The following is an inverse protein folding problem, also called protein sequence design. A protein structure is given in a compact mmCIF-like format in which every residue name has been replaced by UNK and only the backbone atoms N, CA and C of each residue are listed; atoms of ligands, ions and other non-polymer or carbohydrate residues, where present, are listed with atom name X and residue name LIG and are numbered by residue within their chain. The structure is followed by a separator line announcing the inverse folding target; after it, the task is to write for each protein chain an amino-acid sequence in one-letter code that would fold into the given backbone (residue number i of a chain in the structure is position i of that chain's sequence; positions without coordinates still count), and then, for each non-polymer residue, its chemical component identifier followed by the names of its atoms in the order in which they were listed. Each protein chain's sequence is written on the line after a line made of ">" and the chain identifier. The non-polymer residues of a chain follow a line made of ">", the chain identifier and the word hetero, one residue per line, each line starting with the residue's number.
data_IF_502123947557
#
_entry.id   IF_502123947557
#
_cell.length_a   1.000
_cell.length_b   1.000
_cell.length_c   1.000
_cell.angle_alpha   90.00
_cell.angle_beta   90.00
_cell.angle_gamma   90.00
#
_symmetry.space_group_name_H-M   'P 1'
#
loop_
_entity.id
_entity.type
_entity.pdbx_description
1 polymer ?
#
# COMPACT_ATOMS: atom_id res chain seq x y z
N UNK A 1 -35.24 34.41 29.24
CA UNK A 1 -34.91 34.29 27.91
C UNK A 1 -33.83 33.16 27.76
N UNK A 2 -34.20 32.06 27.09
CA UNK A 2 -32.55 31.19 26.82
C UNK A 2 -31.84 32.00 25.37
N UNK A 3 -30.76 31.96 24.96
CA UNK A 3 -30.09 32.27 23.80
C UNK A 3 -29.69 30.94 23.47
N UNK A 4 -30.00 30.42 22.47
CA UNK A 4 -29.35 29.48 21.99
C UNK A 4 -27.63 30.22 21.03
N UNK A 5 -26.95 28.66 21.82
CA UNK A 5 -25.32 29.05 21.85
C UNK A 5 -25.36 28.88 20.03
N UNK A 6 -24.94 30.27 19.63
CA UNK A 6 -24.53 29.91 17.86
C UNK A 6 -23.22 29.34 17.96
N UNK A 7 -23.52 28.11 16.94
CA UNK A 7 -22.35 27.20 16.55
C UNK A 7 -21.42 28.19 15.55
N UNK A 8 -20.84 28.51 16.31
CA UNK A 8 -19.28 29.04 15.50
C UNK A 8 -18.48 28.16 15.03
N UNK A 9 -17.90 28.35 13.74
CA UNK A 9 -16.80 27.83 12.98
C UNK A 9 -16.03 28.18 13.67
N UNK A 10 -14.92 27.47 14.12
CA UNK A 10 -13.83 27.49 15.07
C UNK A 10 -12.35 27.49 14.30
N UNK A 11 -11.75 28.26 13.28
CA UNK A 11 -10.96 28.23 12.83
C UNK A 11 -9.58 28.61 13.62
N UNK A 12 -8.59 27.77 13.34
CA UNK A 12 -7.18 27.20 14.63
C UNK A 12 -6.05 28.40 13.88
N UNK A 13 -6.28 29.00 12.70
CA UNK A 13 -5.58 29.78 12.17
C UNK A 13 -5.51 31.82 12.79
N UNK A 14 -6.98 31.56 13.49
CA UNK A 14 -7.43 33.09 14.31
C UNK A 14 -7.05 32.71 15.50
N UNK A 15 -7.01 34.40 16.33
CA UNK A 15 -6.88 34.84 17.50
C UNK A 15 -7.87 34.21 18.35
N UNK A 16 -8.25 33.13 18.94
CA UNK A 16 -9.33 33.36 19.84
C UNK A 16 -10.35 34.40 20.26
N UNK A 17 -11.24 34.34 20.30
CA UNK A 17 -12.52 35.58 20.55
C UNK A 17 -12.41 35.64 21.64
N UNK A 18 -12.89 34.29 22.60
CA UNK A 18 -12.52 34.55 24.28
C UNK A 18 -12.21 33.18 24.70
N UNK A 19 -12.15 32.65 26.37
CA UNK A 19 -11.78 32.32 26.67
C UNK A 19 -11.86 30.94 26.44
N UNK A 20 -13.38 30.21 26.64
CA UNK A 20 -13.78 29.20 25.83
C UNK A 20 -13.16 28.64 24.73
N UNK A 21 -13.71 29.60 23.33
CA UNK A 21 -12.63 29.33 22.30
C UNK A 21 -11.16 29.09 22.68
N UNK A 22 -10.65 29.32 23.08
CA UNK A 22 -8.87 29.51 23.65
C UNK A 22 -9.02 27.77 24.22
N UNK A 23 -9.81 27.37 25.02
CA UNK A 23 -9.38 25.99 25.46
C UNK A 23 -9.67 25.46 24.78
N UNK A 24 -11.02 25.35 23.41
CA UNK A 24 -11.86 24.58 22.42
C UNK A 24 -9.89 24.48 21.14
N UNK A 25 -9.33 25.87 21.01
CA UNK A 25 -8.54 25.73 20.22
C UNK A 25 -7.30 25.42 20.75
N UNK A 26 -6.36 25.12 21.84
CA UNK A 26 -5.72 24.41 22.43
C UNK A 26 -6.32 22.58 22.78
N UNK A 27 -7.46 22.36 22.95
CA UNK A 27 -7.50 21.08 22.93
C UNK A 27 -7.31 20.09 21.77
N UNK A 28 -7.99 20.95 20.67
CA UNK A 28 -7.31 20.72 18.83
C UNK A 28 -6.30 20.38 18.86
N UNK A 29 -5.27 21.55 18.83
CA UNK A 29 -4.65 21.11 18.69
C UNK A 29 -3.20 19.98 19.68
N UNK A 30 -3.47 20.49 21.04
CA UNK A 30 -3.20 19.24 21.49
C UNK A 30 -3.30 17.51 20.43
N UNK A 31 -4.63 17.44 20.23
CA UNK A 31 -5.26 16.12 19.97
C UNK A 31 -4.09 16.20 18.30
N UNK A 32 -4.24 17.04 17.86
CA UNK A 32 -3.21 17.10 16.41
C UNK A 32 -2.04 16.75 17.12
N UNK A 33 -1.44 17.56 17.56
CA UNK A 33 -0.01 17.47 18.05
C UNK A 33 0.12 15.63 18.51
N UNK A 34 -1.09 15.13 19.51
CA UNK A 34 -1.10 13.62 19.37
C UNK A 34 -1.24 12.63 18.76
N UNK A 35 -1.95 13.08 17.80
CA UNK A 35 -2.43 12.43 16.47
C UNK A 35 -0.56 12.55 15.50
N UNK A 36 -0.15 13.27 15.28
CA UNK A 36 1.42 13.53 14.56
C UNK A 36 1.98 12.99 15.58
N UNK A 37 2.30 13.08 16.53
CA UNK A 37 2.79 11.96 17.50
C UNK A 37 3.31 10.53 17.43
N UNK A 38 1.93 10.63 17.46
CA UNK A 38 1.64 8.87 16.66
C UNK A 38 2.27 8.61 15.45
N UNK A 39 2.33 9.60 14.25
CA UNK A 39 2.36 9.16 13.43
C UNK A 39 4.28 9.36 12.88
N UNK A 40 4.88 10.42 13.67
CA UNK A 40 6.17 10.49 13.65
C UNK A 40 7.04 9.51 14.28
N UNK A 41 7.68 8.18 13.11
CA UNK A 41 8.51 7.62 13.31
C UNK A 41 9.23 8.10 14.82
N UNK A 42 9.60 7.44 16.10
CA UNK A 42 10.26 8.06 17.22
C UNK A 42 11.65 7.94 16.23
N UNK A 43 12.83 8.77 16.62
CA UNK A 43 14.35 8.56 15.87
C UNK A 43 14.63 7.22 16.99
N UNK A 44 15.26 6.32 15.71
CA UNK A 44 15.33 5.23 16.05
C UNK A 44 17.03 5.48 16.33
N UNK A 45 17.57 5.09 17.53
CA UNK A 45 18.75 4.39 17.24
C UNK A 45 18.95 3.31 16.65
N UNK A 46 20.11 3.26 15.96
CA UNK A 46 20.83 2.61 15.18
C UNK A 46 21.00 1.34 15.36
N UNK A 47 19.31 0.92 15.44
CA UNK A 47 19.03 -0.77 15.66
C UNK A 47 19.44 -1.40 14.25
N UNK A 48 19.79 -2.81 14.67
CA UNK A 48 20.30 -3.97 13.68
C UNK A 48 19.14 -4.25 13.02
N UNK A 49 19.04 -4.16 11.25
CA UNK A 49 18.29 -4.24 10.08
C UNK A 49 17.70 -5.35 10.38
N UNK A 50 16.06 -5.32 10.67
CA UNK A 50 15.36 -6.23 11.10
C UNK A 50 15.30 -7.32 9.61
N UNK A 51 16.41 -8.37 9.90
CA UNK A 51 15.93 -10.05 9.36
C UNK A 51 14.68 -10.35 9.64
N UNK A 52 13.95 -10.23 8.74
CA UNK A 52 12.57 -10.97 8.44
C UNK A 52 12.56 -12.53 8.59
N UNK A 53 12.34 -13.31 9.22
CA UNK A 53 12.92 -14.91 9.54
C UNK A 53 11.55 -15.44 8.09
N UNK A 54 12.29 -16.64 7.37
CA UNK A 54 11.69 -17.49 6.56
C UNK A 54 10.43 -17.89 6.73
N UNK A 55 10.15 -18.23 8.13
CA UNK A 55 8.95 -18.93 8.73
C UNK A 55 8.30 -17.70 8.26
N UNK A 56 8.37 -16.04 9.07
CA UNK A 56 7.44 -15.40 9.25
C UNK A 56 6.82 -15.09 7.68
N UNK A 57 7.84 -14.88 6.85
CA UNK A 57 7.32 -14.26 4.59
C UNK A 57 6.52 -15.98 4.61
N UNK A 58 6.66 -17.55 4.97
CA UNK A 58 5.82 -18.34 4.36
C UNK A 58 4.41 -18.28 5.24
N UNK A 59 4.33 -17.90 6.80
CA UNK A 59 3.42 -17.17 7.16
C UNK A 59 2.68 -16.70 6.39
N UNK A 60 2.69 -15.54 6.01
CA UNK A 60 2.72 -13.89 5.29
C UNK A 60 2.14 -14.70 3.66
N UNK A 61 2.38 -15.62 3.16
CA UNK A 61 2.50 -16.33 2.12
C UNK A 61 1.11 -16.99 1.64
N UNK A 62 0.54 -18.07 3.22
CA UNK A 62 -0.54 -18.70 3.66
C UNK A 62 -1.55 -18.06 3.72
N UNK A 63 -1.42 -16.58 5.00
CA UNK A 63 -2.33 -15.77 5.05
C UNK A 63 -3.12 -15.19 4.05
N UNK A 64 -2.66 -14.48 3.02
CA UNK A 64 -2.49 -13.84 1.75
C UNK A 64 -3.27 -14.86 1.25
N UNK A 65 -2.85 -16.18 0.76
CA UNK A 65 -3.78 -17.08 -0.07
C UNK A 65 -4.69 -17.00 0.24
N UNK A 66 -5.40 -17.53 1.90
CA UNK A 66 -6.31 -17.67 2.09
C UNK A 66 -7.94 -16.36 2.20
N UNK A 67 -6.73 -15.12 2.01
CA UNK A 67 -7.61 -14.04 2.14
C UNK A 67 -8.03 -13.80 0.23
N UNK A 68 -7.03 -13.88 -0.59
CA UNK A 68 -6.98 -13.87 -2.03
C UNK A 68 -8.56 -14.73 -2.50
N UNK A 69 -8.46 -15.77 -1.65
CA UNK A 69 -9.70 -17.14 -2.08
C UNK A 69 -10.73 -16.44 -1.09
N UNK A 70 -10.72 -15.91 0.07
CA UNK A 70 -12.26 -15.34 0.69
C UNK A 70 -12.79 -14.00 -0.47
N UNK A 71 -11.70 -13.18 -0.77
CA UNK A 71 -11.93 -11.95 -1.63
C UNK A 71 -12.49 -12.66 -3.01
N UNK A 72 -12.20 -13.72 -3.94
CA UNK A 72 -12.78 -14.63 -4.84
C UNK A 72 -14.32 -15.14 -4.45
N UNK A 73 -14.80 -15.78 -3.29
CA UNK A 73 -15.02 -16.67 -2.99
C UNK A 73 -16.44 -15.45 -2.83
N UNK A 74 -16.15 -14.76 -2.07
CA UNK A 74 -17.51 -13.96 -1.61
C UNK A 74 -17.58 -12.50 -2.11
N UNK A 75 -16.66 -12.36 -3.41
CA UNK A 75 -16.74 -10.96 -4.66
C UNK A 75 -18.50 -10.03 -3.89
N UNK A 76 -18.92 -11.14 -4.46
CA UNK A 76 -20.76 -10.27 -4.88
C UNK A 76 -20.89 -9.74 -3.79
N UNK A 77 -20.77 -10.59 -2.83
CA UNK A 77 -21.47 -10.17 -1.19
C UNK A 77 -20.48 -8.79 -0.59
N UNK A 78 -19.57 -9.18 -0.66
CA UNK A 78 -18.47 -7.83 -0.25
C UNK A 78 -18.76 -6.67 -1.47
N UNK A 79 -19.02 -6.47 -2.63
CA UNK A 79 -19.34 -5.63 -3.41
C UNK A 79 -20.72 -4.78 -2.96
N UNK A 80 -21.64 -5.71 -2.41
CA UNK A 80 -22.72 -5.36 -1.46
C UNK A 80 -22.73 -4.77 -0.34
N UNK A 81 -21.45 -5.22 0.40
CA UNK A 81 -20.91 -4.87 1.65
C UNK A 81 -20.58 -3.49 1.84
N UNK A 82 -19.82 -3.04 0.69
CA UNK A 82 -18.54 -2.43 0.41
C UNK A 82 -19.09 -1.21 -0.75
N UNK A 83 -19.95 -1.16 -1.06
CA UNK A 83 -20.74 -0.25 -2.09
C UNK A 83 -18.93 1.14 -2.09
N UNK A 84 -19.23 1.41 -3.62
CA UNK A 84 -18.45 1.95 -4.26
C UNK A 84 -18.46 3.36 -3.52
N UNK A 85 -17.71 3.69 -2.95
CA UNK A 85 -18.26 5.31 -2.38
C UNK A 85 -16.84 6.49 -2.86
N UNK A 86 -15.92 5.93 -4.01
CA UNK A 86 -14.48 6.59 -4.56
C UNK A 86 -14.28 6.13 -5.89
N UNK A 87 -14.34 6.41 -6.64
CA UNK A 87 -14.06 6.58 -7.55
C UNK A 87 -12.26 6.89 -8.09
N UNK A 88 -11.23 5.83 -8.86
CA UNK A 88 -9.87 6.30 -8.89
C UNK A 88 -9.64 6.67 -10.32
N UNK A 89 -8.78 7.84 -10.98
CA UNK A 89 -9.24 8.55 -11.47
C UNK A 89 -8.21 8.17 -12.96
N UNK A 90 -8.49 6.92 -13.55
CA UNK A 90 -7.75 5.73 -14.28
C UNK A 90 -7.57 6.63 -15.77
N UNK A 91 -7.81 7.36 -15.96
CA UNK A 91 -7.97 8.62 -17.18
C UNK A 91 -6.71 9.15 -17.43
N UNK A 92 -6.34 9.67 -16.27
CA UNK A 92 -4.98 10.34 -15.96
C UNK A 92 -4.23 9.58 -14.79
N UNK A 93 -3.08 8.97 -15.35
CA UNK A 93 -1.90 8.67 -14.42
C UNK A 93 -1.12 9.17 -13.60
N UNK A 94 -0.80 10.78 -13.74
CA UNK A 94 -0.55 11.76 -12.68
C UNK A 94 -1.43 11.80 -11.35
N UNK A 95 -3.13 11.92 -11.77
CA UNK A 95 -4.28 12.22 -10.93
C UNK A 95 -4.11 10.72 -10.05
N UNK A 96 -4.02 9.16 -10.62
CA UNK A 96 -4.41 8.51 -10.26
C UNK A 96 -3.06 7.88 -8.94
N UNK A 97 -2.01 8.65 -9.75
CA UNK A 97 -0.80 8.82 -8.64
C UNK A 97 -0.45 9.51 -7.26
N UNK A 98 -1.26 10.79 -7.39
CA UNK A 98 -1.42 11.73 -6.50
C UNK A 98 -3.00 10.80 -5.29
N UNK A 99 -3.67 10.56 -5.91
CA UNK A 99 -4.49 9.57 -5.69
C UNK A 99 -3.79 8.70 -4.42
N UNK A 100 -3.45 7.52 -5.48
CA UNK A 100 -2.76 6.27 -4.39
C UNK A 100 -1.64 6.53 -3.42
N UNK A 101 -1.03 7.30 -3.74
CA UNK A 101 0.54 7.57 -3.20
C UNK A 101 0.43 9.03 -2.05
N UNK A 102 -0.26 9.92 -2.69
CA UNK A 102 -0.66 10.96 -2.31
C UNK A 102 0.22 12.13 -2.59
N UNK A 103 0.23 13.47 -1.51
CA UNK A 103 1.38 14.12 -2.30
C UNK A 103 2.30 14.59 -1.02
N UNK A 104 3.68 14.04 -1.22
CA UNK A 104 4.76 14.38 -0.61
C UNK A 104 5.63 15.30 -1.77
N UNK A 105 6.03 16.59 -1.58
CA UNK A 105 6.80 17.48 -2.83
C UNK A 105 7.51 16.73 -3.61
N UNK A 106 7.89 15.52 -2.46
CA UNK A 106 9.56 14.32 -3.33
C UNK A 106 8.63 13.26 -4.19
N UNK A 107 7.15 12.43 -3.94
CA UNK A 107 7.22 11.65 -4.58
C UNK A 107 6.63 11.20 -5.51
N UNK A 108 5.49 12.61 -6.07
CA UNK A 108 5.12 12.61 -7.32
C UNK A 108 5.51 13.55 -8.18
N UNK A 109 6.21 14.50 -7.91
CA UNK A 109 6.71 15.46 -8.28
C UNK A 109 8.42 14.21 -8.77
N UNK A 110 9.06 14.08 -8.16
CA UNK A 110 10.01 12.59 -9.11
C UNK A 110 9.59 11.85 -10.08
N UNK A 111 8.24 11.28 -10.43
CA UNK A 111 7.36 11.14 -11.17
C UNK A 111 6.97 11.50 -12.58
N UNK A 112 6.03 12.71 -11.84
CA UNK A 112 5.59 13.38 -12.91
C UNK A 112 5.76 15.09 -13.31
N UNK A 113 6.29 15.65 -12.06
CA UNK A 113 6.91 17.21 -12.39
C UNK A 113 5.57 17.57 -11.48
N UNK A 114 4.96 17.00 -10.82
CA UNK A 114 3.56 17.87 -10.77
C UNK A 114 4.15 19.07 -9.18
N UNK A 115 3.34 20.08 -9.31
CA UNK A 115 3.16 21.35 -8.26
C UNK A 115 2.34 20.78 -7.51
N UNK A 116 2.69 20.67 -6.24
CA UNK A 116 1.81 20.07 -5.02
C UNK A 116 0.53 20.87 -4.79
N UNK A 117 -0.35 20.53 -5.72
CA UNK A 117 -1.78 20.94 -5.56
C UNK A 117 -2.78 21.28 -4.22
N UNK A 118 -1.82 20.41 -3.25
CA UNK A 118 -2.23 20.96 -2.18
C UNK A 118 -1.91 19.15 -0.74
N UNK A 119 -1.85 19.51 0.08
CA UNK A 119 -1.91 18.39 0.76
C UNK A 119 -2.58 17.13 0.95
N UNK A 120 -2.86 16.41 -0.30
CA UNK A 120 -4.04 15.80 -0.11
C UNK A 120 -3.31 14.10 0.30
N UNK A 121 -4.04 14.00 1.36
CA UNK A 121 -3.65 12.51 1.74
C UNK A 121 -3.51 11.43 0.78
N UNK A 122 -3.05 10.26 0.43
CA UNK A 122 -2.75 9.13 0.32
C UNK A 122 -4.02 8.26 0.21
N UNK A 123 -4.51 8.14 -0.75
CA UNK A 123 -5.71 6.18 -0.49
C UNK A 123 -5.46 5.42 -0.37
N UNK A 124 -6.17 4.81 0.89
CA UNK A 124 -5.56 3.34 0.87
C UNK A 124 -6.58 2.49 -0.09
N UNK A 125 -6.14 0.72 -0.47
CA UNK A 125 -6.85 0.27 -1.47
C UNK A 125 -7.97 -0.69 -0.55
N UNK A 126 -9.30 0.60 0.04
CA UNK A 126 -10.20 -0.06 0.06
C UNK A 126 -10.79 -0.89 -0.56
N UNK A 127 -11.71 -2.05 0.50
CA UNK A 127 -12.20 -2.87 -0.90
C UNK A 127 -13.69 -2.26 -1.02
N UNK A 128 -14.35 -1.09 -0.61
CA UNK A 128 -15.05 -0.31 -1.25
C UNK A 128 -14.14 0.02 -2.98
N UNK A 129 -13.33 0.35 -2.89
CA UNK A 129 -12.27 0.78 -4.37
C UNK A 129 -12.02 -0.57 -4.87
N UNK A 130 -11.26 -1.69 -4.58
CA UNK A 130 -10.75 -2.57 -5.21
C UNK A 130 -11.65 -3.47 -6.00
N UNK A 131 -12.85 -3.79 -5.33
CA UNK A 131 -13.75 -5.10 -5.83
C UNK A 131 -14.26 -4.46 -6.86
N UNK A 132 -14.76 -2.98 -7.04
CA UNK A 132 -14.92 -2.17 -8.35
C UNK A 132 -13.95 -2.23 -9.27
N UNK A 133 -13.28 -2.21 -9.31
CA UNK A 133 -11.85 -2.69 -10.24
C UNK A 133 -12.42 -3.42 -11.35
N UNK A 134 -12.45 -3.32 -12.61
CA UNK A 134 -12.41 -4.37 -13.57
C UNK A 134 -11.02 -4.99 -14.29
N UNK A 135 -10.88 -5.88 -14.74
CA UNK A 135 -9.41 -6.84 -15.26
C UNK A 135 -8.33 -5.64 -16.02
N UNK A 136 -9.09 -4.76 -16.97
CA UNK A 136 -8.42 -3.84 -17.39
C UNK A 136 -8.00 -3.08 -16.49
N UNK A 137 -8.58 -2.44 -15.63
CA UNK A 137 -7.91 -1.71 -14.75
C UNK A 137 -7.25 -1.73 -13.64
N UNK A 138 -7.32 -3.49 -12.80
CA UNK A 138 -6.15 -3.64 -12.51
C UNK A 138 -5.26 -4.00 -12.50
N UNK A 139 -5.37 -4.53 -14.00
CA UNK A 139 -3.56 -4.34 -14.98
C UNK A 139 -2.85 -3.16 -15.38
N UNK A 140 -4.26 -2.03 -15.57
CA UNK A 140 -4.08 -0.83 -16.10
C UNK A 140 -2.27 0.10 -14.59
N UNK A 141 -3.81 0.11 -13.37
CA UNK A 141 -2.96 0.14 -11.76
C UNK A 141 -1.55 -0.95 -11.96
N UNK A 142 -1.62 -1.97 -12.04
CA UNK A 142 -0.25 -2.62 -12.16
C UNK A 142 0.52 -2.12 -12.76
N UNK A 143 0.67 -1.89 -13.82
CA UNK A 143 2.16 -1.23 -14.75
C UNK A 143 2.23 0.32 -14.17
N UNK A 144 1.16 0.88 -13.54
CA UNK A 144 1.70 2.10 -12.81
C UNK A 144 2.37 2.02 -11.25
N UNK A 145 1.81 0.84 -10.55
CA UNK A 145 2.97 0.68 -9.36
C UNK A 145 4.06 0.15 -10.02
N UNK A 146 4.36 -0.14 -10.45
CA UNK A 146 5.65 -0.65 -11.55
C UNK A 146 6.35 -0.01 -11.74
N UNK A 147 5.80 1.36 -12.51
CA UNK A 147 6.36 2.46 -12.91
C UNK A 147 7.11 3.27 -11.55
N UNK A 148 6.13 3.45 -10.70
CA UNK A 148 6.50 4.52 -9.82
C UNK A 148 7.53 3.43 -8.89
N UNK A 149 7.18 2.42 -8.66
CA UNK A 149 8.34 1.12 -7.93
C UNK A 149 9.78 1.79 -9.02
N UNK A 150 10.05 2.05 -9.90
CA UNK A 150 11.23 1.82 -10.61
C UNK A 150 11.87 3.34 -10.30
N UNK A 151 11.14 4.60 -9.67
CA UNK A 151 11.60 5.83 -9.91
C UNK A 151 11.56 6.45 -8.14
N UNK A 152 10.98 6.08 -7.59
CA UNK A 152 10.80 6.26 -6.18
C UNK A 152 11.27 4.91 -5.19
N UNK A 153 11.48 3.76 -5.30
CA UNK A 153 11.66 2.51 -4.71
C UNK A 153 10.30 1.27 -4.29
N UNK A 154 10.36 0.66 -3.45
CA UNK A 154 9.09 0.03 -2.72
C UNK A 154 8.80 1.52 -1.16
N UNK A 155 7.86 2.07 -1.91
CA UNK A 155 7.52 3.41 -0.88
C UNK A 155 6.13 2.22 0.14
N UNK A 156 5.95 2.70 1.32
CA UNK A 156 4.69 1.88 1.58
C UNK A 156 3.34 2.06 1.36
N UNK A 157 3.12 3.09 0.34
CA UNK A 157 1.74 3.23 -0.30
C UNK A 157 2.07 2.04 -1.46
N UNK A 158 2.88 2.03 -2.56
CA UNK A 158 3.44 1.53 -3.82
C UNK A 158 2.75 0.13 -3.34
N UNK A 159 3.58 -0.20 -1.86
CA UNK A 159 3.20 -1.86 -1.39
C UNK A 159 1.92 -1.96 -0.90
N UNK A 160 0.94 -1.35 -0.41
CA UNK A 160 -0.07 -1.21 -0.34
C UNK A 160 -1.21 -1.39 -1.44
N UNK A 161 -0.77 -1.03 -2.12
CA UNK A 161 -1.60 -0.95 -3.60
C UNK A 161 -1.58 -2.01 -4.60
N UNK A 162 -0.06 -2.56 -4.70
CA UNK A 162 0.16 -3.62 -5.13
C UNK A 162 -0.21 -5.18 -4.49
N UNK A 163 -0.16 -5.09 -3.05
CA UNK A 163 -0.69 -6.21 -2.24
C UNK A 163 -2.16 -6.53 -2.50
N UNK A 164 -2.73 -5.25 -2.33
CA UNK A 164 -4.09 -5.40 -2.80
C UNK A 164 -4.70 -5.72 -4.26
N UNK A 165 -3.86 -5.14 -5.21
CA UNK A 165 -3.82 -5.39 -6.58
C UNK A 165 -3.52 -6.81 -7.36
N UNK A 166 -2.39 -7.54 -6.56
CA UNK A 166 -2.07 -8.96 -6.38
C UNK A 166 -3.24 -10.23 -6.05
N UNK A 167 -4.09 -9.63 -4.89
CA UNK A 167 -4.85 -10.37 -4.64
C UNK A 167 -6.12 -10.51 -5.20
N UNK A 168 -6.80 -9.74 -6.20
CA UNK A 168 -7.51 -9.52 -7.12
C UNK A 168 -7.38 -10.13 -8.36
N UNK A 169 -6.28 -10.64 -8.44
CA UNK A 169 -5.77 -11.09 -9.63
C UNK A 169 -6.95 -12.47 -9.45
N UNK A 170 -7.75 -12.45 -10.92
CA UNK A 170 -8.28 -14.15 -11.16
C UNK A 170 -7.11 -14.85 -11.65
N UNK A 171 -7.33 -16.38 -10.85
CA UNK A 171 -6.90 -17.25 -11.36
C UNK A 171 -7.24 -18.14 -12.53
N UNK A 172 -7.09 -19.15 -13.27
CA UNK A 172 -5.27 -18.77 -13.51
C UNK A 172 -4.99 -17.62 -14.59
N UNK A 173 -3.63 -17.46 -14.37
CA UNK A 173 -3.29 -15.87 -14.89
C UNK A 173 -3.42 -15.89 -16.42
N UNK A 174 -3.38 -14.58 -17.62
CA UNK A 174 -3.50 -15.05 -18.39
C UNK A 174 -1.60 -14.43 -18.85
N UNK A 175 -1.38 -14.79 -19.98
CA UNK A 175 -0.15 -15.15 -20.43
C UNK A 175 0.73 -13.66 -20.99
N UNK A 176 -0.18 -12.41 -20.69
CA UNK A 176 0.10 -11.05 -19.71
C UNK A 176 0.52 -10.88 -18.64
N UNK A 177 -0.28 -11.73 -18.15
CA UNK A 177 -0.20 -11.37 -16.28
C UNK A 177 1.06 -12.09 -15.72
N UNK A 178 1.23 -13.15 -16.00
CA UNK A 178 2.40 -14.13 -16.09
C UNK A 178 3.60 -13.20 -16.31
N UNK A 179 3.76 -13.18 -17.43
CA UNK A 179 5.05 -11.97 -18.06
C UNK A 179 5.35 -10.80 -17.04
N UNK A 180 4.00 -10.30 -16.97
CA UNK A 180 3.79 -8.87 -16.09
C UNK A 180 4.64 -8.99 -14.74
N UNK A 181 3.98 -10.28 -14.14
CA UNK A 181 4.34 -10.18 -12.81
C UNK A 181 5.87 -11.27 -12.32
N UNK A 182 6.22 -11.62 -13.36
CA UNK A 182 7.72 -12.18 -13.74
C UNK A 182 8.72 -11.17 -13.90
N UNK A 183 8.70 -9.86 -14.85
CA UNK A 183 8.97 -8.78 -14.22
C UNK A 183 9.18 -7.80 -13.30
N UNK A 184 8.19 -7.91 -12.42
CA UNK A 184 7.94 -7.12 -11.29
C UNK A 184 8.42 -7.81 -10.38
N UNK A 185 8.95 -9.24 -10.46
CA UNK A 185 9.69 -10.17 -9.70
C UNK A 185 10.80 -9.93 -9.20
N UNK A 186 11.35 -9.78 -10.80
CA UNK A 186 12.87 -9.61 -10.84
C UNK A 186 13.59 -8.10 -10.27
N UNK A 187 12.26 -7.01 -10.45
CA UNK A 187 13.07 -5.84 -10.42
C UNK A 187 12.63 -5.65 -9.06
N UNK A 188 11.87 -6.39 -7.94
CA UNK A 188 11.94 -6.98 -7.09
C UNK A 188 13.20 -7.89 -5.85
N UNK A 189 13.43 -8.77 -6.82
CA UNK A 189 15.01 -9.12 -6.48
C UNK A 189 16.25 -8.20 -6.76
N UNK A 190 16.17 -7.63 -7.81
CA UNK A 190 17.31 -6.30 -7.62
C UNK A 190 17.36 -5.28 -6.61
N UNK A 191 16.20 -5.18 -6.21
CA UNK A 191 15.85 -4.23 -5.28
C UNK A 191 16.28 -4.70 -3.66
N UNK A 192 15.73 -5.81 -3.40
CA UNK A 192 15.92 -6.68 -2.09
C UNK A 192 17.59 -6.37 -2.23
N UNK A 193 18.86 -6.25 -3.27
CA UNK A 193 20.49 -6.90 -3.12
C UNK A 193 20.69 -5.38 -2.60
N UNK A 194 19.83 -4.46 -2.56
CA UNK A 194 20.34 -2.80 -2.18
C UNK A 194 19.80 -1.72 -1.08
N UNK A 195 18.18 -2.56 -1.22
CA UNK A 195 17.63 -1.72 0.04
C UNK A 195 17.57 -2.26 1.58
N UNK A 196 16.87 -1.68 2.26
CA UNK A 196 17.79 -1.44 3.98
C UNK A 196 16.04 -1.58 4.77
N UNK A 197 16.23 -1.79 5.97
CA UNK A 197 15.08 -1.43 6.67
C UNK A 197 13.30 -1.97 6.43
N UNK A 198 12.69 -1.04 6.61
CA UNK A 198 11.36 -1.26 6.01
C UNK A 198 11.26 -1.66 4.91
N UNK A 199 11.73 -0.75 4.19
CA UNK A 199 11.86 -1.06 2.64
C UNK A 199 12.18 -2.56 1.89
N UNK A 200 13.02 -3.00 2.56
CA UNK A 200 13.84 -4.54 2.01
C UNK A 200 12.56 -5.51 2.96
N UNK A 201 11.81 -5.29 4.17
CA UNK A 201 11.05 -6.20 4.34
C UNK A 201 9.54 -5.95 3.91
N UNK A 202 9.11 -5.03 3.06
CA UNK A 202 8.06 -5.01 2.04
C UNK A 202 8.67 -5.76 0.65
N UNK A 203 9.40 -5.56 0.60
CA UNK A 203 10.13 -6.21 -1.03
C UNK A 203 10.17 -7.63 -0.66
N UNK A 204 10.86 -8.20 0.44
CA UNK A 204 11.03 -9.66 0.62
C UNK A 204 9.56 -9.75 0.66
N UNK A 205 8.88 -9.29 1.66
CA UNK A 205 7.13 -9.74 1.76
C UNK A 205 6.42 -9.92 0.48
N UNK A 206 6.63 -8.95 -0.18
CA UNK A 206 6.02 -9.17 -2.35
C UNK A 206 6.43 -10.05 -2.51
N UNK A 207 7.74 -10.38 -2.40
CA UNK A 207 8.36 -11.43 -3.26
C UNK A 207 8.07 -12.94 -3.18
N UNK A 208 7.79 -12.96 -1.66
CA UNK A 208 7.47 -14.16 -0.94
C UNK A 208 6.21 -14.69 -1.54
N UNK A 209 5.67 -14.12 -1.24
CA UNK A 209 3.26 -13.68 -1.91
C UNK A 209 3.78 -14.22 -3.62
N UNK A 210 4.66 -13.30 -4.39
CA UNK A 210 4.62 -13.66 -5.61
C UNK A 210 4.68 -15.30 -6.23
N UNK A 211 6.33 -15.44 -5.05
CA UNK A 211 6.88 -17.06 -5.40
C UNK A 211 5.95 -17.91 -5.08
N UNK A 212 5.31 -17.87 -4.02
CA UNK A 212 4.20 -19.01 -3.58
C UNK A 212 2.90 -19.19 -3.95
N UNK A 213 2.19 -17.40 -4.03
CA UNK A 213 0.78 -17.66 -4.42
C UNK A 213 0.73 -17.99 -5.88
N UNK A 214 1.34 -17.31 -6.42
CA UNK A 214 1.75 -17.42 -8.28
C UNK A 214 2.20 -18.44 -8.80
N UNK A 215 3.47 -18.61 -7.91
CA UNK A 215 3.88 -19.82 -8.10
C UNK A 215 5.31 -19.33 -9.36
N UNK A 216 5.57 -17.81 -9.31
CA UNK A 216 6.56 -17.72 -10.32
C UNK A 216 7.70 -18.08 -10.66
N UNK A 217 8.30 -19.16 -9.79
CA UNK A 217 9.33 -19.85 -9.96
C UNK A 217 10.12 -20.15 -11.43
N UNK A 218 10.83 -18.86 -11.51
CA UNK A 218 12.19 -19.51 -12.79
C UNK A 218 12.45 -20.83 -12.32
N UNK A 219 12.56 -21.88 -13.37
CA UNK A 219 12.80 -23.19 -13.68
C UNK A 219 14.10 -23.82 -12.37
N UNK A 220 14.94 -22.82 -12.18
CA UNK A 220 16.30 -22.88 -11.70
C UNK A 220 16.27 -23.35 -10.31
N UNK A 221 15.51 -22.81 -9.65
CA UNK A 221 15.78 -22.48 -7.61
C UNK A 221 14.56 -23.62 -6.91
N UNK A 222 13.45 -24.15 -8.14
CA UNK A 222 12.85 -24.87 -7.37
C UNK A 222 13.27 -26.35 -7.32
N UNK A 223 14.18 -26.71 -7.85
CA UNK A 223 15.23 -28.20 -8.16
C UNK A 223 15.88 -28.00 -6.88
N UNK A 224 16.48 -26.61 -6.52
CA UNK A 224 17.36 -26.51 -5.38
C UNK A 224 16.89 -26.95 -4.12
N UNK A 225 15.40 -26.32 -3.72
CA UNK A 225 14.20 -25.90 -2.76
C UNK A 225 14.01 -27.73 -2.38
N UNK A 226 13.31 -28.02 -3.36
CA UNK A 226 13.18 -29.68 -2.89
C UNK A 226 14.25 -30.77 -2.58
N UNK A 227 15.72 -30.67 -3.14
CA UNK A 227 16.50 -31.38 -3.05
C UNK A 227 16.97 -30.86 -1.28
N UNK A 228 17.04 -29.45 -0.72
CA UNK A 228 17.08 -28.79 0.40
C UNK A 228 16.25 -29.58 1.04
N UNK A 229 14.97 -29.71 0.69
CA UNK A 229 14.01 -30.47 1.88
C UNK A 229 14.08 -31.57 1.99
N UNK A 230 14.76 -32.32 0.62
CA UNK A 230 14.65 -33.89 0.65
C UNK A 230 16.05 -34.21 1.77
N UNK A 231 17.31 -33.68 1.60
CA UNK A 231 18.05 -33.65 2.58
C UNK A 231 18.21 -33.72 3.75
N UNK A 232 16.48 -32.37 4.22
CA UNK A 232 16.50 -32.05 5.66
C UNK A 232 16.01 -33.48 6.17
N UNK A 233 15.33 -34.42 4.90
CA UNK A 233 14.54 -35.80 5.82
C UNK A 233 15.03 -36.91 5.86
N UNK A 234 16.72 -36.92 4.99
CA UNK A 234 17.51 -38.11 5.18
C UNK A 234 18.00 -38.04 6.30
#
# INVERSE_FOLDING_TARGET
>A
LYVEPQQRYIDLDTVPGDGNEFIHKSRLENSLLDFNRSCREDPVEPAEVPKISIARLCKAAFEFAYLANELKTKKEWLKITFPQTVIIPLYNEAETCVFCLGVPISKCMGIYDLAPLSDSDAHLPLLSIVLHLTHVEINKLLKYTLKWFRVIGMDKQIARWLFALIACIEKPLTNWQEKFLMEYFEDLKMRAQVCDGQEYIRVRTLMSLMDNYFVLKTTSEAGEYLNKIARLRS
#
